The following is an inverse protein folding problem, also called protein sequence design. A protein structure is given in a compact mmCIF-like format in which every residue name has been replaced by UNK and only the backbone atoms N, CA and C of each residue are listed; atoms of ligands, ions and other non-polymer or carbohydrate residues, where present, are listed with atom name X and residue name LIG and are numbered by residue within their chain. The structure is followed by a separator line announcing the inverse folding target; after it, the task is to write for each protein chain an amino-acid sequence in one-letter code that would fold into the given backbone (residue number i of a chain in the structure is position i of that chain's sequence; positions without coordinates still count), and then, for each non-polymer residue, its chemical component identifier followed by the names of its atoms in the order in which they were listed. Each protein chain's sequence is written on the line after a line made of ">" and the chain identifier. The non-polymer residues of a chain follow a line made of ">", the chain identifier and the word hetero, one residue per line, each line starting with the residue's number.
data_IF_625243732130
#
_entry.id   IF_625243732130
#
_cell.length_a   1.000
_cell.length_b   1.000
_cell.length_c   1.000
_cell.angle_alpha   90.00
_cell.angle_beta   90.00
_cell.angle_gamma   90.00
#
_symmetry.space_group_name_H-M   'P 1'
#
loop_
_entity.id
_entity.type
_entity.pdbx_description
1 polymer ?
#
# COMPACT_ATOMS: atom_id res chain seq x y z
N UNK A 1 -0.89 20.55 -9.25
CA UNK A 1 -1.45 20.20 -8.81
C UNK A 1 -1.77 19.55 -8.34
N UNK A 2 -1.80 19.07 -8.30
CA UNK A 2 -2.31 18.55 -8.08
C UNK A 2 -2.37 17.43 -7.84
N UNK A 3 -2.49 17.47 -7.83
CA UNK A 3 -3.10 16.53 -7.96
C UNK A 3 -2.32 15.90 -6.32
N UNK A 4 -3.57 15.76 -5.91
CA UNK A 4 -2.97 15.23 -4.88
C UNK A 4 -3.44 13.88 -4.41
N UNK A 5 -4.33 13.46 -5.54
CA UNK A 5 -3.81 12.07 -6.04
C UNK A 5 -2.85 11.06 -6.05
N UNK A 6 -2.29 10.72 -5.29
CA UNK A 6 -0.37 9.57 -6.36
C UNK A 6 -0.87 9.26 -6.39
N UNK A 7 0.54 9.88 -7.95
CA UNK A 7 0.51 8.85 -8.79
C UNK A 7 0.34 7.27 -8.65
N UNK A 8 -0.16 6.61 -9.66
CA UNK A 8 -0.27 5.29 -9.22
C UNK A 8 1.28 4.58 -9.77
N UNK A 9 2.00 5.28 -9.87
CA UNK A 9 3.35 4.43 -10.15
C UNK A 9 4.17 4.56 -8.87
N UNK A 10 3.56 5.98 -8.26
CA UNK A 10 4.30 6.33 -7.04
C UNK A 10 3.36 5.37 -5.82
N UNK A 11 2.40 5.13 -5.49
CA UNK A 11 1.88 4.40 -5.39
C UNK A 11 2.26 3.05 -4.84
N UNK A 12 2.66 2.41 -6.54
CA UNK A 12 2.91 0.97 -6.54
C UNK A 12 4.85 0.57 -6.39
N UNK A 13 4.76 1.81 -6.40
CA UNK A 13 6.44 1.71 -5.75
C UNK A 13 6.46 1.71 -4.44
N UNK A 14 5.64 2.40 -3.65
CA UNK A 14 5.47 2.28 -2.08
C UNK A 14 4.87 1.03 -1.70
N UNK A 15 3.82 0.43 -2.27
CA UNK A 15 3.66 -0.77 -1.91
C UNK A 15 4.61 -1.89 -2.44
N UNK A 16 5.38 -1.61 -3.09
CA UNK A 16 6.48 -3.04 -3.60
C UNK A 16 7.52 -2.78 -2.12
N UNK A 17 7.88 -1.56 -1.91
CA UNK A 17 8.81 -1.49 -0.87
C UNK A 17 8.39 -1.83 0.43
N UNK A 18 6.78 -1.74 0.66
CA UNK A 18 6.80 -1.99 1.96
C UNK A 18 6.57 -3.67 2.18
N UNK A 19 6.14 -4.54 0.83
CA UNK A 19 6.01 -5.82 0.76
C UNK A 19 7.43 -6.32 1.15
N UNK A 20 8.52 -6.06 0.53
CA UNK A 20 9.96 -6.06 0.34
C UNK A 20 9.91 -5.58 2.25
N UNK A 21 9.76 -4.92 2.60
CA UNK A 21 10.48 -4.20 4.18
C UNK A 21 9.73 -5.26 4.87
N UNK A 22 8.32 -5.65 5.05
CA UNK A 22 7.86 -6.84 5.85
C UNK A 22 7.60 -7.91 5.72
N UNK A 23 7.85 -7.89 4.49
CA UNK A 23 8.24 -9.41 3.97
C UNK A 23 6.71 -9.93 3.86
N UNK A 24 6.00 -9.35 3.32
CA UNK A 24 4.90 -9.42 2.86
C UNK A 24 3.94 -9.60 1.56
N UNK A 25 2.65 -10.27 1.00
CA UNK A 25 2.88 -9.96 -0.30
C UNK A 25 1.13 -9.20 -0.01
N UNK A 26 1.19 -8.25 -1.20
CA UNK A 26 -0.44 -7.89 -1.51
C UNK A 26 -0.52 -8.15 -2.61
N UNK A 27 -1.98 -8.43 -2.22
CA UNK A 27 -2.20 -9.32 -3.86
C UNK A 27 -3.37 -8.13 -4.38
N UNK A 28 -3.39 -8.14 -5.67
CA UNK A 28 -3.85 -7.16 -6.67
C UNK A 28 -5.10 -6.84 -6.23
N UNK A 29 -6.47 -7.74 -5.58
CA UNK A 29 -7.10 -6.86 -5.05
C UNK A 29 -7.28 -5.99 -4.18
N UNK A 30 -6.70 -6.10 -3.04
CA UNK A 30 -6.08 -4.97 -2.40
C UNK A 30 -5.44 -4.20 -2.29
N UNK A 31 -4.33 -4.12 -3.66
CA UNK A 31 -4.36 -3.21 -4.29
C UNK A 31 -5.32 -1.75 -4.80
N UNK A 32 -5.99 -2.86 -5.78
CA UNK A 32 -7.10 -1.97 -5.76
C UNK A 32 -8.13 -1.12 -5.34
N UNK A 33 -8.10 -1.48 -4.17
CA UNK A 33 -9.10 -0.90 -2.83
C UNK A 33 -8.15 0.17 -2.15
N UNK A 34 -6.78 0.52 -2.16
CA UNK A 34 -6.43 1.34 -1.70
C UNK A 34 -6.53 2.56 -2.74
N UNK A 35 -6.80 3.50 -2.05
CA UNK A 35 -6.95 5.41 -2.72
C UNK A 35 -5.88 6.07 -2.41
N UNK A 36 -5.27 5.85 -1.08
CA UNK A 36 -4.17 6.14 -0.46
C UNK A 36 -3.25 6.04 0.24
N UNK A 37 -2.43 6.53 0.40
CA UNK A 37 -0.76 5.91 1.67
C UNK A 37 -1.68 5.19 2.53
N UNK A 38 -2.50 6.11 3.35
CA UNK A 38 -2.86 5.54 4.79
C UNK A 38 -3.80 4.19 4.69
N UNK A 39 -4.49 4.24 3.44
CA UNK A 39 -5.23 2.65 3.00
C UNK A 39 -4.39 1.85 3.24
N UNK A 40 -2.87 1.94 2.65
CA UNK A 40 -1.87 0.86 2.48
C UNK A 40 -1.24 0.45 3.80
N UNK A 41 -0.49 1.93 4.53
CA UNK A 41 -0.50 1.15 5.92
C UNK A 41 -1.31 0.98 6.86
N UNK A 42 -2.90 1.59 6.63
CA UNK A 42 -3.64 0.28 7.53
C UNK A 42 -3.79 -1.07 7.40
N UNK A 43 -3.58 -1.31 5.79
CA UNK A 43 -3.45 -2.44 5.81
C UNK A 43 -2.11 -3.07 5.89
N UNK A 44 -1.34 -2.96 5.89
CA UNK A 44 0.06 -3.75 6.25
C UNK A 44 -0.06 -3.38 8.05
N UNK A 45 -0.61 -2.64 8.61
CA UNK A 45 -0.39 -2.71 9.93
C UNK A 45 -1.53 -3.86 10.42
N UNK A 46 -2.70 -4.14 9.93
CA UNK A 46 -3.52 -4.98 9.98
C UNK A 46 -3.15 -6.24 10.05
N UNK A 47 -2.00 -6.61 8.96
CA UNK A 47 -1.45 -7.78 8.89
C UNK A 47 -0.48 -8.03 9.69
N UNK A 48 0.21 -7.12 10.38
CA UNK A 48 1.08 -6.97 10.61
C UNK A 48 0.88 -6.95 12.29
N UNK A 49 0.24 -7.10 12.78
CA UNK A 49 -0.91 -6.86 14.06
C UNK A 49 -1.61 -8.03 14.50
N UNK A 50 -1.95 -7.83 13.68
CA UNK A 50 -3.01 -9.78 13.66
C UNK A 50 -2.39 -10.91 13.92
N UNK A 51 -1.18 -11.22 14.54
CA UNK A 51 -0.75 -12.30 14.87
C UNK A 51 0.03 -11.85 15.76
#
# INVERSE_FOLDING_TARGET
>A
RKDLQADSVELMEFIINLEDEYQIEIPDKAIDEFNTVGDVVDYIEKRTAGH
#
